data_IF_552091682078
#
_entry.id   IF_552091682078
#
_cell.length_a   1.000
_cell.length_b   1.000
_cell.length_c   1.000
_cell.angle_alpha   90.00
_cell.angle_beta   90.00
_cell.angle_gamma   90.00
#
_symmetry.space_group_name_H-M   'P 1'
#
loop_
_entity.id
_entity.type
_entity.pdbx_description
1 polymer ?
#
# COMPACT_ATOMS: atom_id res chain seq x y z
N UNK A 1 -3.54 -2.08 -80.33
CA UNK A 1 -4.52 -1.45 -79.89
C UNK A 1 -3.75 -0.83 -78.33
N UNK A 2 -4.11 0.77 -78.47
CA UNK A 2 -3.50 1.30 -77.72
C UNK A 2 -4.91 1.88 -76.83
N UNK A 3 -4.32 1.34 -75.19
CA UNK A 3 -4.57 1.98 -74.05
C UNK A 3 -5.27 3.31 -73.81
N UNK A 4 -6.34 3.53 -73.61
CA UNK A 4 -7.12 5.06 -73.51
C UNK A 4 -6.90 5.08 -71.89
N UNK A 5 -6.18 5.88 -71.77
CA UNK A 5 -5.72 6.43 -70.39
C UNK A 5 -6.39 8.16 -69.99
N UNK A 6 -7.18 8.18 -71.11
CA UNK A 6 -8.32 9.59 -70.72
C UNK A 6 -8.95 10.08 -69.46
N UNK A 7 -9.26 8.87 -68.51
CA UNK A 7 -10.08 8.81 -67.25
C UNK A 7 -9.87 8.90 -66.03
N UNK A 8 -8.57 9.32 -65.47
CA UNK A 8 -7.84 9.06 -64.02
C UNK A 8 -7.90 10.61 -63.63
N UNK A 9 -8.01 11.78 -64.71
CA UNK A 9 -7.81 12.93 -64.16
C UNK A 9 -9.21 13.67 -63.78
N UNK A 10 -10.23 12.82 -64.25
CA UNK A 10 -11.30 13.66 -63.71
C UNK A 10 -11.78 13.27 -62.45
N UNK A 11 -11.36 11.95 -62.04
CA UNK A 11 -11.81 11.25 -60.39
C UNK A 11 -10.79 12.03 -59.55
N UNK A 12 -9.94 12.73 -59.85
CA UNK A 12 -9.19 13.51 -58.16
C UNK A 12 -9.78 14.74 -57.95
N UNK A 13 -10.53 15.36 -59.15
CA UNK A 13 -10.76 16.76 -59.08
C UNK A 13 -12.07 17.09 -58.21
N UNK A 14 -13.05 15.87 -58.22
CA UNK A 14 -14.30 15.48 -57.43
C UNK A 14 -14.66 14.96 -56.19
N UNK A 15 -13.05 13.94 -55.95
CA UNK A 15 -12.85 13.51 -54.15
C UNK A 15 -12.63 14.75 -53.42
N UNK A 16 -12.07 16.28 -54.40
CA UNK A 16 -11.46 16.98 -53.37
C UNK A 16 -12.60 17.72 -53.07
N UNK A 17 -13.60 18.28 -54.01
CA UNK A 17 -14.53 19.23 -53.69
C UNK A 17 -15.74 18.60 -52.42
N UNK A 18 -15.96 16.94 -52.77
CA UNK A 18 -16.41 16.21 -51.77
C UNK A 18 -15.86 16.47 -50.25
N UNK A 19 -14.89 16.35 -50.37
CA UNK A 19 -14.01 16.67 -48.64
C UNK A 19 -14.46 18.37 -48.04
N UNK A 20 -14.09 18.99 -48.91
CA UNK A 20 -14.48 20.64 -48.53
C UNK A 20 -15.77 20.85 -48.12
N UNK A 21 -16.83 20.14 -48.87
CA UNK A 21 -18.50 19.96 -48.46
C UNK A 21 -18.91 18.91 -47.05
N UNK A 22 -18.00 18.58 -46.31
CA UNK A 22 -18.44 17.75 -45.17
C UNK A 22 -17.72 18.53 -44.09
N UNK A 23 -16.60 19.64 -43.91
CA UNK A 23 -16.07 20.20 -43.64
C UNK A 23 -16.77 21.66 -42.46
N UNK A 24 -18.08 22.28 -43.80
CA UNK A 24 -18.76 23.30 -43.43
C UNK A 24 -20.10 22.97 -42.41
N UNK A 25 -20.38 21.65 -42.68
CA UNK A 25 -21.91 21.04 -42.05
C UNK A 25 -21.60 21.35 -40.64
N UNK A 26 -20.31 20.75 -39.95
CA UNK A 26 -19.75 20.84 -38.48
C UNK A 26 -19.91 22.18 -37.48
N UNK A 27 -21.93 22.62 -37.16
CA UNK A 27 -22.01 23.35 -36.51
C UNK A 27 -20.66 24.14 -35.22
N UNK A 28 -20.30 25.22 -35.37
CA UNK A 28 -19.43 25.35 -33.81
C UNK A 28 -19.68 24.89 -33.17
N UNK A 29 -20.34 24.28 -32.78
CA UNK A 29 -21.31 23.87 -31.42
C UNK A 29 -20.55 22.65 -31.50
N UNK A 30 -21.02 21.79 -32.45
CA UNK A 30 -20.18 20.08 -32.76
C UNK A 30 -19.15 20.55 -33.30
N UNK A 31 -17.92 21.09 -33.64
CA UNK A 31 -16.52 21.30 -33.17
C UNK A 31 -16.19 21.39 -32.11
N UNK A 32 -17.03 21.87 -30.86
CA UNK A 32 -16.37 21.76 -29.43
C UNK A 32 -16.64 20.69 -28.82
N UNK A 33 -17.96 20.33 -28.72
CA UNK A 33 -18.94 19.23 -28.12
C UNK A 33 -17.90 18.06 -27.61
N UNK A 34 -16.89 17.23 -28.03
CA UNK A 34 -15.93 16.54 -28.58
C UNK A 34 -14.93 16.82 -27.54
N UNK A 35 -14.48 18.23 -27.34
CA UNK A 35 -13.63 19.22 -26.70
C UNK A 35 -13.92 18.83 -25.43
N UNK A 36 -15.02 19.13 -25.22
CA UNK A 36 -15.83 19.17 -23.77
C UNK A 36 -16.56 18.17 -23.04
N UNK A 37 -16.01 17.20 -23.84
CA UNK A 37 -16.92 15.60 -23.14
C UNK A 37 -15.37 15.03 -22.62
N UNK A 38 -14.49 15.44 -23.49
CA UNK A 38 -12.96 15.10 -23.17
C UNK A 38 -12.66 15.68 -22.08
N UNK A 39 -12.79 17.09 -21.43
CA UNK A 39 -12.56 18.03 -20.45
C UNK A 39 -13.21 17.60 -19.17
N UNK A 40 -14.94 17.31 -19.25
CA UNK A 40 -15.16 16.92 -18.23
C UNK A 40 -15.08 15.34 -17.63
N UNK A 41 -14.78 14.18 -18.73
CA UNK A 41 -13.98 13.75 -18.24
C UNK A 41 -12.76 12.61 -17.29
N UNK A 42 -11.62 14.23 -17.86
CA UNK A 42 -10.46 14.42 -17.18
C UNK A 42 -10.83 14.75 -16.24
N UNK A 43 -11.72 15.89 -15.81
CA UNK A 43 -12.19 16.55 -14.26
C UNK A 43 -12.57 15.53 -13.27
N UNK A 44 -13.53 14.66 -14.09
CA UNK A 44 -13.60 13.39 -12.82
C UNK A 44 -12.77 12.15 -12.43
N UNK A 45 -12.34 12.17 -13.89
CA UNK A 45 -10.70 11.27 -13.66
C UNK A 45 -9.95 12.04 -12.17
N UNK A 46 -9.57 13.61 -12.30
CA UNK A 46 -9.03 14.25 -11.75
C UNK A 46 -9.26 13.83 -9.93
N UNK A 47 -10.79 14.18 -9.72
CA UNK A 47 -11.58 14.41 -8.54
C UNK A 47 -11.15 13.10 -8.17
N UNK A 48 -11.34 11.79 -9.08
CA UNK A 48 -11.30 10.66 -8.42
C UNK A 48 -9.52 10.14 -7.91
N UNK A 49 -8.87 10.57 -8.46
CA UNK A 49 -7.76 10.31 -8.02
C UNK A 49 -6.95 11.28 -6.88
N UNK A 50 -7.15 12.33 -7.10
CA UNK A 50 -7.49 13.09 -5.40
C UNK A 50 -8.08 12.44 -4.12
N UNK A 51 -9.19 11.60 -4.32
CA UNK A 51 -10.05 11.04 -3.26
C UNK A 51 -9.25 10.05 -3.18
N UNK A 52 -8.39 8.90 -4.10
CA UNK A 52 -7.86 7.80 -3.75
C UNK A 52 -6.68 8.27 -3.33
N UNK A 53 -5.94 9.39 -3.52
CA UNK A 53 -5.19 9.64 -2.98
C UNK A 53 -5.18 9.74 -1.78
N UNK A 54 -5.97 10.37 -0.91
CA UNK A 54 -6.60 11.04 0.55
C UNK A 54 -6.86 9.70 1.19
N UNK A 55 -7.19 8.33 0.17
CA UNK A 55 -7.88 7.27 0.89
C UNK A 55 -6.62 6.70 1.22
N UNK A 56 -5.32 6.83 0.66
CA UNK A 56 -4.27 5.95 0.72
C UNK A 56 -3.40 6.32 1.72
N UNK A 57 -3.51 7.82 1.58
CA UNK A 57 -2.97 8.88 2.80
C UNK A 57 -3.68 7.92 4.30
N UNK A 58 -4.43 8.51 4.05
CA UNK A 58 -5.64 8.13 5.86
C UNK A 58 -5.28 6.49 5.87
N UNK A 59 -5.14 5.57 5.25
CA UNK A 59 -4.45 4.12 5.63
C UNK A 59 -3.15 4.30 5.67
N UNK A 60 -2.26 4.87 5.42
CA UNK A 60 -0.52 5.10 5.61
C UNK A 60 -0.46 5.80 6.80
N UNK A 61 -1.24 6.18 7.86
CA UNK A 61 -1.26 6.40 8.84
C UNK A 61 -1.74 5.98 10.24
N UNK A 62 -2.50 4.42 9.44
CA UNK A 62 -3.05 3.42 10.04
C UNK A 62 -2.12 2.58 10.44
N UNK A 63 -0.86 2.37 9.58
CA UNK A 63 0.27 0.98 9.40
C UNK A 63 1.69 1.07 10.85
N UNK A 64 1.64 2.47 11.54
CA UNK A 64 2.40 2.52 12.66
C UNK A 64 1.82 1.90 13.50
N UNK A 65 0.54 1.40 13.74
CA UNK A 65 0.02 0.82 14.93
C UNK A 65 0.66 -0.89 14.95
N UNK A 66 0.92 -1.47 14.38
CA UNK A 66 1.72 -3.09 14.16
C UNK A 66 3.39 -3.00 14.73
N UNK A 67 3.81 -1.65 14.29
CA UNK A 67 5.34 -2.32 15.24
C UNK A 67 4.95 -0.96 16.52
N UNK A 68 4.21 -0.32 16.97
CA UNK A 68 3.97 0.01 17.82
C UNK A 68 3.50 -1.02 19.31
N UNK A 69 2.47 -2.12 18.25
CA UNK A 69 2.10 -3.38 19.15
C UNK A 69 3.37 -3.87 19.25
N UNK A 70 3.92 -4.71 18.31
CA UNK A 70 5.19 -5.49 18.71
C UNK A 70 6.02 -4.96 19.81
N UNK A 71 6.78 -3.52 19.48
CA UNK A 71 7.41 -2.62 20.22
C UNK A 71 7.27 -3.03 21.60
N UNK A 72 5.82 -2.63 22.21
CA UNK A 72 4.94 -2.82 23.64
C UNK A 72 4.79 -4.28 24.24
N UNK A 73 5.01 -5.32 22.91
CA UNK A 73 4.42 -6.18 23.96
C UNK A 73 5.42 -7.19 24.71
N UNK A 74 5.23 -7.14 25.78
CA UNK A 74 6.22 -8.21 26.88
C UNK A 74 7.15 -8.93 26.02
N UNK A 75 8.42 -8.95 26.38
CA UNK A 75 9.31 -10.49 25.63
C UNK A 75 9.02 -11.49 27.35
N UNK A 76 7.94 -12.53 27.16
CA UNK A 76 8.43 -13.19 28.21
C UNK A 76 9.08 -14.68 27.50
N UNK A 77 9.63 -15.32 28.63
CA UNK A 77 10.38 -16.53 28.48
C UNK A 77 9.45 -17.50 29.22
N UNK A 78 9.77 -18.40 28.64
CA UNK A 78 9.14 -20.22 28.88
C UNK A 78 8.66 -20.14 30.38
N UNK A 79 9.25 -19.83 31.39
CA UNK A 79 9.35 -19.77 32.49
C UNK A 79 8.23 -19.44 33.26
N UNK A 80 7.62 -18.39 32.66
CA UNK A 80 6.67 -17.24 33.09
C UNK A 80 5.36 -16.93 32.34
N UNK A 81 5.33 -18.02 31.46
CA UNK A 81 3.54 -18.20 30.82
C UNK A 81 2.07 -18.44 31.56
N UNK A 82 2.49 -19.01 32.30
CA UNK A 82 1.22 -19.86 32.85
C UNK A 82 0.17 -18.52 33.36
N UNK A 83 0.38 -17.48 33.40
CA UNK A 83 -0.87 -16.35 33.71
C UNK A 83 -1.01 -15.17 32.80
N UNK A 84 -0.35 -15.42 31.53
CA UNK A 84 -0.86 -14.13 30.87
C UNK A 84 -1.15 -14.65 29.42
N UNK A 85 -2.20 -13.80 28.89
CA UNK A 85 -3.34 -13.68 27.95
C UNK A 85 -2.84 -12.43 26.86
N UNK A 86 -3.09 -12.69 25.75
CA UNK A 86 -3.34 -11.26 24.76
C UNK A 86 -1.79 -11.61 23.79
N UNK A 87 -1.31 -10.00 23.27
CA UNK A 87 -0.63 -9.95 22.66
C UNK A 87 1.01 -10.19 23.33
N UNK A 88 1.79 -10.98 23.10
CA UNK A 88 3.09 -11.19 23.64
C UNK A 88 3.81 -11.58 23.09
N UNK A 89 5.65 -11.25 23.46
CA UNK A 89 7.11 -12.19 22.66
C UNK A 89 7.12 -13.06 23.29
N UNK A 90 7.18 -14.36 22.42
CA UNK A 90 7.79 -15.41 23.00
C UNK A 90 9.05 -15.91 22.35
N UNK A 91 10.12 -16.29 23.12
CA UNK A 91 11.28 -16.82 22.68
C UNK A 91 11.54 -17.93 23.34
N UNK A 92 12.51 -18.90 22.55
CA UNK A 92 12.68 -20.10 23.21
C UNK A 92 13.06 -20.73 22.05
N UNK A 93 13.10 -21.68 22.23
CA UNK A 93 13.69 -23.36 21.03
C UNK A 93 12.16 -23.89 20.97
N UNK A 94 12.06 -24.31 19.97
CA UNK A 94 10.87 -24.80 19.37
C UNK A 94 11.27 -26.53 19.20
N UNK A 95 9.97 -27.35 20.21
CA UNK A 95 9.90 -28.58 20.11
C UNK A 95 9.34 -29.06 19.21
N UNK A 96 9.61 -29.46 17.81
CA UNK A 96 8.66 -29.58 16.96
C UNK A 96 7.84 -30.88 16.68
N UNK A 97 6.25 -30.99 16.49
CA UNK A 97 5.03 -31.82 17.06
C UNK A 97 5.61 -32.64 15.43
N UNK A 98 5.73 -31.91 14.81
CA UNK A 98 5.36 -33.10 13.26
C UNK A 98 6.37 -32.87 12.34
N UNK A 99 7.26 -33.57 12.52
CA UNK A 99 8.91 -33.54 12.01
C UNK A 99 9.01 -33.19 10.49
N UNK A 100 9.06 -32.22 9.60
CA UNK A 100 9.38 -31.90 8.70
C UNK A 100 10.75 -33.05 7.58
N UNK A 101 10.39 -33.67 6.89
CA UNK A 101 11.66 -34.97 6.12
C UNK A 101 12.22 -33.77 4.65
N UNK A 102 13.39 -33.58 4.49
CA UNK A 102 13.74 -33.02 3.41
C UNK A 102 14.87 -34.02 3.34
N UNK A 103 14.79 -34.32 1.99
CA UNK A 103 15.54 -36.09 1.99
C UNK A 103 17.48 -35.33 1.73
N UNK A 104 17.93 -36.35 2.67
CA UNK A 104 19.49 -35.78 2.50
C UNK A 104 19.68 -34.88 3.44
N UNK A 105 18.74 -34.13 4.56
CA UNK A 105 18.70 -33.81 5.70
C UNK A 105 18.45 -34.11 6.83
N UNK A 106 19.18 -34.60 7.86
CA UNK A 106 18.95 -35.15 9.40
C UNK A 106 18.70 -34.01 9.98
N UNK A 107 18.94 -32.88 10.18
CA UNK A 107 18.61 -32.24 11.28
C UNK A 107 16.98 -31.19 11.14
N UNK A 108 16.11 -31.68 12.15
CA UNK A 108 14.90 -31.01 12.47
C UNK A 108 14.96 -29.62 12.01
N UNK A 109 13.84 -28.88 11.11
CA UNK A 109 13.69 -27.88 10.67
C UNK A 109 12.17 -27.46 11.24
N UNK A 110 11.69 -26.60 11.48
CA UNK A 110 10.69 -24.98 11.66
C UNK A 110 10.16 -25.40 10.43
N UNK A 111 10.94 -24.67 9.33
CA UNK A 111 10.61 -24.36 8.28
C UNK A 111 11.27 -25.08 6.91
N UNK A 112 11.06 -25.09 6.01
CA UNK A 112 11.68 -24.42 4.46
C UNK A 112 11.26 -24.23 3.35
N UNK A 113 12.49 -23.55 3.08
CA UNK A 113 11.70 -22.78 1.47
C UNK A 113 12.02 -24.01 0.13
N UNK A 114 11.51 -25.03 -0.58
CA UNK A 114 12.95 -25.69 -1.66
C UNK A 114 12.30 -24.33 -2.76
N UNK A 115 13.56 -24.93 -3.87
CA UNK A 115 13.24 -23.66 -5.27
C UNK A 115 13.81 -24.95 -5.86
N UNK A 116 13.04 -25.40 -6.94
CA UNK A 116 13.60 -25.94 -8.00
C UNK A 116 13.25 -24.74 -9.36
N UNK A 117 14.61 -25.22 -10.01
CA UNK A 117 14.86 -24.42 -11.48
C UNK A 117 15.05 -25.22 -12.51
N UNK A 118 14.77 -24.94 -13.59
CA UNK A 118 14.84 -25.80 -15.27
C UNK A 118 15.35 -24.78 -16.11
N UNK A 119 16.35 -25.21 -16.68
CA UNK A 119 17.40 -24.31 -17.77
C UNK A 119 16.12 -24.68 -19.38
N UNK A 120 15.78 -23.26 -18.98
CA UNK A 120 14.88 -23.49 -20.59
C UNK A 120 15.66 -22.60 -21.44
N UNK A 121 15.31 -22.64 -22.49
CA UNK A 121 16.79 -22.16 -23.78
C UNK A 121 17.30 -21.41 -23.44
N UNK A 122 18.24 -21.73 -22.38
CA UNK A 122 19.94 -21.46 -21.52
C UNK A 122 19.71 -20.45 -20.36
N UNK A 123 18.06 -20.14 -19.96
CA UNK A 123 17.96 -19.55 -18.97
C UNK A 123 17.52 -20.50 -17.89
N UNK A 124 17.85 -19.77 -16.22
CA UNK A 124 17.12 -20.64 -15.31
C UNK A 124 15.48 -20.26 -14.81
N UNK A 125 14.89 -20.68 -14.98
CA UNK A 125 13.51 -20.13 -14.70
C UNK A 125 12.93 -21.09 -13.65
N UNK A 126 11.97 -20.63 -12.57
CA UNK A 126 11.76 -21.07 -11.41
C UNK A 126 10.81 -22.03 -11.87
N UNK A 127 10.03 -23.52 -11.41
CA UNK A 127 9.71 -24.68 -12.05
C UNK A 127 8.57 -25.12 -11.26
N UNK A 128 9.11 -25.04 -9.94
CA UNK A 128 8.30 -25.14 -8.71
C UNK A 128 9.26 -24.76 -7.19
N UNK A 129 7.97 -24.40 -6.66
CA UNK A 129 8.18 -23.55 -5.45
C UNK A 129 7.23 -24.01 -4.24
N UNK A 130 8.13 -25.03 -3.03
CA UNK A 130 7.58 -25.32 -1.96
C UNK A 130 8.22 -24.79 -0.91
N UNK A 131 6.94 -24.29 -0.04
CA UNK A 131 7.03 -23.71 1.39
C UNK A 131 6.00 -24.45 2.32
N UNK A 132 7.07 -25.34 3.35
CA UNK A 132 6.02 -25.97 4.64
C UNK A 132 6.65 -25.59 5.79
N UNK A 133 5.95 -25.61 6.49
CA UNK A 133 6.02 -25.21 7.98
C UNK A 133 5.73 -26.58 9.07
N UNK A 134 6.51 -26.91 10.29
CA UNK A 134 6.25 -27.92 10.74
C UNK A 134 5.69 -27.21 12.25
N UNK A 135 4.59 -27.98 12.47
CA UNK A 135 3.82 -27.69 13.76
C UNK A 135 4.78 -27.34 15.19
N UNK A 136 4.96 -26.63 15.71
CA UNK A 136 5.97 -26.70 17.13
C UNK A 136 5.21 -26.40 17.92
N UNK A 137 5.92 -26.14 19.66
CA UNK A 137 5.72 -25.78 20.58
C UNK A 137 7.04 -24.78 21.32
N UNK A 138 7.22 -23.85 22.03
CA UNK A 138 7.98 -22.89 22.68
C UNK A 138 7.12 -24.02 24.49
N UNK A 139 8.12 -24.39 24.96
CA UNK A 139 7.47 -25.17 25.67
C UNK A 139 5.98 -25.61 25.84
N UNK A 140 5.18 -24.76 26.61
CA UNK A 140 4.09 -25.22 26.82
C UNK A 140 2.99 -24.74 25.58
N UNK A 141 3.19 -23.90 24.84
CA UNK A 141 2.52 -23.15 24.39
C UNK A 141 2.69 -24.13 23.06
N UNK A 142 1.84 -24.17 22.00
CA UNK A 142 1.33 -24.68 21.01
C UNK A 142 1.03 -23.37 19.80
N UNK A 143 1.85 -23.57 18.38
CA UNK A 143 2.16 -22.67 17.83
C UNK A 143 1.96 -23.04 16.49
N UNK A 144 0.72 -22.42 15.72
CA UNK A 144 0.45 -22.98 14.34
C UNK A 144 0.91 -21.75 13.35
N UNK A 145 1.95 -21.39 12.92
CA UNK A 145 2.25 -20.61 12.03
C UNK A 145 1.90 -20.48 10.42
N UNK A 146 1.06 -21.36 10.25
CA UNK A 146 0.31 -21.70 9.00
C UNK A 146 -0.25 -20.07 8.53
N UNK A 147 -0.65 -19.41 9.18
CA UNK A 147 -1.08 -17.39 9.14
C UNK A 147 -0.28 -16.72 9.30
N UNK A 148 0.95 -17.48 9.78
CA UNK A 148 1.87 -16.01 10.57
C UNK A 148 2.92 -15.65 9.23
N UNK A 149 3.05 -14.15 9.49
CA UNK A 149 4.11 -13.55 8.67
C UNK A 149 5.79 -14.34 9.14
N UNK A 150 6.22 -14.99 8.13
CA UNK A 150 7.70 -15.06 8.10
C UNK A 150 8.56 -14.67 7.90
N UNK A 151 9.34 -14.19 9.02
CA UNK A 151 10.52 -13.35 8.74
C UNK A 151 11.79 -13.94 9.08
N UNK A 152 12.12 -15.19 8.57
CA UNK A 152 13.57 -15.77 8.65
C UNK A 152 14.75 -15.10 7.99
N UNK A 153 15.74 -15.39 8.83
CA UNK A 153 17.18 -15.49 8.31
C UNK A 153 17.28 -17.03 7.64
N UNK A 154 17.01 -17.27 6.51
CA UNK A 154 16.90 -18.48 5.87
C UNK A 154 18.98 -19.05 5.47
N UNK A 155 18.63 -20.47 5.63
CA UNK A 155 20.40 -20.74 5.81
C UNK A 155 20.00 -22.13 4.63
N UNK A 156 20.86 -21.83 3.69
CA UNK A 156 21.04 -23.16 2.22
C UNK A 156 21.15 -24.03 3.37
N UNK A 157 20.81 -24.95 3.24
CA UNK A 157 20.64 -26.85 4.29
C UNK A 157 20.93 -27.65 2.77
N UNK A 158 20.60 -27.68 1.48
CA UNK A 158 20.61 -28.71 0.46
C UNK A 158 20.83 -27.55 -0.50
N UNK A 159 22.04 -28.10 -1.39
CA UNK A 159 21.71 -27.54 -3.04
C UNK A 159 22.34 -28.80 -4.05
N UNK A 160 21.68 -29.14 -4.60
CA UNK A 160 21.96 -30.06 -6.02
C UNK A 160 22.00 -29.01 -7.21
N UNK A 161 22.40 -29.49 -8.42
CA UNK A 161 22.85 -28.60 -9.60
C UNK A 161 22.87 -29.62 -10.47
N UNK A 162 22.94 -29.87 -11.21
CA UNK A 162 22.80 -30.61 -12.66
C UNK A 162 22.84 -29.80 -13.94
N UNK A 163 23.22 -29.97 -15.14
CA UNK A 163 23.07 -28.98 -16.38
C UNK A 163 21.75 -29.01 -16.71
N UNK A 164 20.25 -29.48 -16.19
CA UNK A 164 19.26 -29.00 -16.85
C UNK A 164 18.59 -28.52 -15.27
N UNK A 165 18.84 -28.91 -14.42
CA UNK A 165 18.03 -28.85 -12.95
C UNK A 165 18.71 -28.17 -12.17
N UNK A 166 18.29 -27.17 -11.22
CA UNK A 166 18.69 -26.75 -9.91
C UNK A 166 17.96 -26.95 -8.75
N UNK A 167 18.13 -27.71 -7.87
CA UNK A 167 17.28 -27.49 -6.26
C UNK A 167 18.39 -26.87 -5.66
N UNK A 168 17.41 -25.96 -4.73
CA UNK A 168 18.14 -25.24 -3.36
C UNK A 168 16.88 -25.18 -2.58
N UNK A 169 17.37 -26.00 -1.31
CA UNK A 169 16.61 -25.97 -0.07
C UNK A 169 17.33 -25.23 1.45
N UNK A 170 16.14 -23.94 1.16
CA UNK A 170 16.36 -23.06 2.33
C UNK A 170 15.82 -23.03 3.54
N UNK A 171 16.51 -23.27 5.10
CA UNK A 171 15.83 -23.47 6.11
C UNK A 171 15.62 -22.83 7.22
N UNK A 172 15.11 -23.27 8.29
CA UNK A 172 15.36 -22.76 9.47
C UNK A 172 15.35 -23.88 10.87
N UNK A 173 16.73 -23.69 11.68
CA UNK A 173 16.86 -25.27 12.20
C UNK A 173 15.86 -25.18 13.55
N UNK A 174 15.65 -25.97 14.03
CA UNK A 174 14.99 -25.94 15.14
C UNK A 174 15.73 -25.85 16.36
N UNK A 175 17.14 -26.22 16.28
CA UNK A 175 18.23 -26.06 17.20
C UNK A 175 18.53 -24.61 17.48
N UNK A 176 17.75 -23.36 16.74
CA UNK A 176 18.11 -22.49 16.78
C UNK A 176 17.06 -21.66 17.68
N UNK A 177 17.35 -20.53 18.80
CA UNK A 177 15.96 -19.80 19.12
C UNK A 177 15.24 -19.21 18.16
N UNK A 178 13.96 -18.97 17.79
CA UNK A 178 13.27 -18.35 17.48
C UNK A 178 12.22 -17.44 18.80
N UNK A 179 12.10 -16.20 17.64
CA UNK A 179 10.94 -15.31 18.89
C UNK A 179 9.28 -15.49 17.77
N UNK A 180 8.29 -15.70 18.62
CA UNK A 180 7.01 -15.27 18.21
C UNK A 180 6.10 -14.59 18.72
N UNK A 181 5.97 -13.38 18.20
CA UNK A 181 5.28 -12.21 18.64
C UNK A 181 3.83 -12.99 17.74
N UNK A 182 2.57 -12.67 19.13
CA UNK A 182 1.12 -13.15 18.38
C UNK A 182 0.18 -12.79 19.45
N UNK A 183 -0.88 -13.01 19.45
CA UNK A 183 -1.75 -13.12 20.65
C UNK A 183 -1.79 -14.61 21.20
N UNK A 184 -1.90 -14.80 22.41
CA UNK A 184 -2.12 -15.91 23.29
C UNK A 184 -3.39 -16.27 23.78
N UNK A 185 -4.03 -16.99 23.44
CA UNK A 185 -5.08 -17.92 23.92
C UNK A 185 -5.29 -19.20 23.81
N UNK A 186 -5.52 -19.42 25.30
CA UNK A 186 -5.72 -21.00 25.40
C UNK A 186 -4.63 -21.93 25.46
N UNK A 187 -3.20 -21.31 25.41
CA UNK A 187 -1.79 -21.90 25.75
C UNK A 187 -1.63 -22.09 24.04
N UNK A 188 -2.02 -21.58 22.78
CA UNK A 188 -2.28 -21.75 21.58
C UNK A 188 -1.65 -20.28 21.19
N UNK A 189 -0.66 -20.10 19.81
CA UNK A 189 -0.59 -19.18 19.30
C UNK A 189 -1.03 -19.29 17.71
N UNK A 190 -2.31 -19.03 17.14
CA UNK A 190 -2.56 -19.74 15.78
C UNK A 190 -2.94 -18.52 15.31
N UNK A 191 -3.56 -17.06 16.15
CA UNK A 191 -3.70 -15.94 14.60
C UNK A 191 -3.35 -15.14 15.59
N UNK A 192 -3.98 -13.58 15.43
CA UNK A 192 -3.43 -12.61 15.52
C UNK A 192 -3.40 -11.05 14.67
N UNK A 193 -3.78 -9.56 15.31
CA UNK A 193 -3.05 -8.72 14.48
C UNK A 193 -2.37 -8.49 13.64
N UNK A 194 -1.11 -8.94 14.69
CA UNK A 194 0.49 -9.33 14.30
C UNK A 194 0.92 -10.14 14.51
N UNK A 195 1.02 -11.65 13.60
CA UNK A 195 1.39 -12.53 14.54
C UNK A 195 2.69 -12.97 13.01
N UNK A 196 4.29 -13.02 14.22
CA UNK A 196 5.68 -13.06 13.35
C UNK A 196 6.05 -14.21 14.10
N UNK A 197 6.63 -15.39 13.19
CA UNK A 197 7.92 -15.88 13.61
C UNK A 197 8.96 -15.41 12.78
N UNK A 198 10.25 -15.51 13.68
CA UNK A 198 11.64 -14.93 13.60
C UNK A 198 12.81 -15.99 14.41
N UNK A 199 13.89 -16.09 14.11
CA UNK A 199 15.18 -16.52 14.23
C UNK A 199 16.05 -14.94 14.45
N UNK A 200 15.48 -14.04 14.80
CA UNK A 200 16.07 -12.64 14.46
C UNK A 200 15.96 -12.47 16.07
N UNK A 201 17.11 -11.56 16.75
CA UNK A 201 17.22 -11.18 17.90
C UNK A 201 15.74 -9.96 17.65
N UNK A 202 15.28 -10.09 19.03
CA UNK A 202 14.56 -8.80 19.43
C UNK A 202 14.57 -7.90 18.86
N UNK A 203 15.68 -7.29 19.28
CA UNK A 203 16.44 -6.02 18.80
C UNK A 203 16.46 -5.86 17.21
N UNK A 204 16.85 -6.69 16.09
CA UNK A 204 17.22 -7.15 14.94
C UNK A 204 15.10 -7.13 14.25
N UNK A 205 14.78 -7.85 14.97
CA UNK A 205 13.43 -8.15 14.26
C UNK A 205 12.37 -6.20 14.74
N UNK A 206 12.94 -5.86 15.53
CA UNK A 206 12.77 -4.54 15.64
C UNK A 206 12.87 -3.47 14.85
N UNK A 207 14.06 -3.26 14.42
CA UNK A 207 14.47 -2.53 13.80
C UNK A 207 14.03 -3.11 12.01
N UNK A 208 13.90 -4.05 12.31
CA UNK A 208 14.25 -5.03 10.19
C UNK A 208 11.98 -4.54 10.27
N UNK A 209 11.40 -4.82 11.13
CA UNK A 209 10.17 -3.99 10.95
C UNK A 209 10.07 -2.77 10.54
N UNK A 210 10.47 -1.81 11.80
CA UNK A 210 11.18 -0.54 11.57
C UNK A 210 11.12 -0.22 9.93
N UNK A 211 12.19 -0.93 9.54
CA UNK A 211 12.52 -0.47 8.20
C UNK A 211 11.24 -0.91 7.10
N UNK A 212 10.65 -1.74 7.14
CA UNK A 212 9.72 -2.57 6.41
C UNK A 212 8.47 -1.38 6.34
N UNK A 213 8.13 -0.89 7.79
CA UNK A 213 6.74 -0.28 7.81
C UNK A 213 7.50 1.11 7.12
N UNK A 214 8.66 1.97 7.77
CA UNK A 214 8.87 3.26 7.29
C UNK A 214 8.58 3.50 5.89
N UNK A 215 9.64 2.33 4.93
CA UNK A 215 9.62 2.15 3.73
C UNK A 215 8.35 2.17 2.79
N UNK A 216 7.26 1.21 3.74
CA UNK A 216 5.70 1.40 3.46
C UNK A 216 4.97 2.26 3.56
N UNK A 217 5.33 3.51 4.33
CA UNK A 217 4.59 4.45 4.73
C UNK A 217 4.99 5.61 4.25
N UNK A 218 6.64 5.83 3.56
CA UNK A 218 7.12 6.41 2.37
C UNK A 218 6.08 6.21 0.89
N UNK A 219 6.81 5.09 1.03
CA UNK A 219 5.98 4.86 0.00
C UNK A 219 4.49 5.39 -0.99
N UNK A 220 3.84 5.13 0.11
CA UNK A 220 1.53 5.41 0.73
C UNK A 220 1.92 7.46 0.13
N UNK A 221 2.98 7.71 1.17
CA UNK A 221 2.90 9.33 1.26
C UNK A 221 3.44 9.68 -0.16
N UNK A 222 4.90 9.63 -0.98
CA UNK A 222 4.62 9.88 -2.34
C UNK A 222 3.96 9.41 -3.25
N UNK A 223 3.34 7.98 -3.26
CA UNK A 223 2.12 7.68 -3.93
C UNK A 223 0.76 9.03 -4.19
N UNK A 224 0.52 8.68 -2.48
CA UNK A 224 -0.87 9.82 -2.65
C UNK A 224 -0.32 10.94 -3.18
N UNK A 225 0.66 11.59 -2.69
CA UNK A 225 1.39 12.93 -3.58
C UNK A 225 1.33 12.66 -5.03
N UNK A 226 1.75 12.09 -5.41
CA UNK A 226 1.97 11.69 -7.16
C UNK A 226 0.14 11.98 -7.56
N UNK A 227 -1.14 10.77 -6.84
CA UNK A 227 -2.22 10.83 -7.39
C UNK A 227 -2.89 12.21 -7.19
N UNK A 228 -2.34 12.78 -5.71
CA UNK A 228 -2.89 14.14 -5.76
C UNK A 228 -2.45 14.91 -6.94
N UNK A 229 -1.09 15.18 -7.13
CA UNK A 229 -0.51 16.32 -7.83
C UNK A 229 -1.43 15.49 -9.42
N UNK A 230 -1.53 14.52 -9.90
CA UNK A 230 -2.21 13.89 -10.98
C UNK A 230 -3.67 14.42 -11.13
N UNK A 231 -4.56 14.49 -10.11
CA UNK A 231 -5.75 14.92 -10.04
C UNK A 231 -5.89 16.66 -9.97
N UNK A 232 -5.20 17.01 -9.37
CA UNK A 232 -5.06 18.76 -9.78
C UNK A 232 -4.46 18.97 -11.37
N UNK A 233 -3.55 18.49 -11.80
CA UNK A 233 -3.32 18.47 -13.19
C UNK A 233 -4.69 18.12 -14.37
N UNK A 234 -5.21 17.25 -13.79
CA UNK A 234 -5.98 17.04 -15.07
C UNK A 234 -7.67 18.35 -14.66
N UNK A 235 -7.48 19.00 -13.48
CA UNK A 235 -8.09 19.86 -13.62
C UNK A 235 -8.06 21.37 -14.46
N UNK A 236 -6.45 21.27 -14.09
CA UNK A 236 -5.26 22.60 -15.14
C UNK A 236 -5.51 22.25 -16.53
N UNK A 237 -5.41 21.04 -16.85
CA UNK A 237 -5.27 20.63 -18.44
C UNK A 237 -6.21 21.43 -19.41
N UNK A 238 -7.58 21.46 -18.78
CA UNK A 238 -9.03 21.97 -19.47
C UNK A 238 -8.31 23.62 -19.86
N UNK A 239 -7.88 24.47 -18.36
CA UNK A 239 -7.14 26.08 -18.86
C UNK A 239 -5.62 26.00 -19.71
N UNK A 240 -5.10 25.06 -19.52
CA UNK A 240 -3.83 25.17 -20.46
C UNK A 240 -4.06 25.27 -22.13
N UNK A 241 -5.08 24.47 -22.17
CA UNK A 241 -5.50 24.40 -24.05
C UNK A 241 -6.29 25.65 -24.28
N UNK A 242 -6.17 26.41 -22.93
CA UNK A 242 -6.67 27.85 -23.42
C UNK A 242 -5.42 28.64 -23.69
N UNK A 243 -4.70 28.81 -22.52
CA UNK A 243 -3.68 29.36 -22.54
C UNK A 243 -2.27 29.18 -23.90
N UNK A 244 -2.32 27.81 -24.46
CA UNK A 244 -2.15 27.57 -25.56
C UNK A 244 -1.86 28.52 -26.89
N UNK A 245 -2.62 29.27 -26.79
CA UNK A 245 -2.90 30.52 -27.96
C UNK A 245 -1.92 30.97 -28.15
N UNK A 246 -0.94 31.26 -27.18
CA UNK A 246 0.35 32.14 -27.40
C UNK A 246 1.76 31.30 -27.64
N UNK A 247 1.92 31.28 -28.79
CA UNK A 247 3.01 30.32 -29.24
C UNK A 247 4.12 30.02 -28.75
N UNK A 248 4.40 30.84 -27.89
CA UNK A 248 5.61 30.96 -27.07
C UNK A 248 5.72 30.67 -25.48
N UNK A 249 4.72 30.59 -24.48
CA UNK A 249 4.64 30.59 -23.67
C UNK A 249 4.38 29.26 -22.82
N UNK A 250 4.06 28.34 -24.02
CA UNK A 250 3.39 26.83 -23.25
C UNK A 250 4.99 25.82 -22.86
N UNK A 251 5.81 25.87 -23.06
CA UNK A 251 6.65 24.78 -22.41
C UNK A 251 6.68 25.50 -20.98
N UNK A 252 7.33 26.35 -21.19
CA UNK A 252 7.45 26.97 -19.63
C UNK A 252 6.42 26.98 -18.39
N UNK A 253 5.30 27.34 -19.17
CA UNK A 253 3.79 27.24 -17.91
C UNK A 253 3.45 26.23 -18.10
N UNK A 254 3.86 25.05 -18.47
CA UNK A 254 3.69 23.84 -18.16
C UNK A 254 4.44 23.66 -16.78
N UNK A 255 5.38 23.77 -17.41
CA UNK A 255 6.28 23.66 -16.49
C UNK A 255 6.60 24.11 -14.53
N UNK A 256 6.01 25.50 -14.98
CA UNK A 256 5.68 26.18 -13.87
C UNK A 256 4.33 25.68 -12.81
N UNK A 257 3.06 25.20 -14.27
CA UNK A 257 1.69 24.92 -13.76
C UNK A 257 2.14 23.36 -12.95
N UNK A 258 3.03 22.58 -13.34
CA UNK A 258 3.24 20.95 -12.44
C UNK A 258 4.13 21.49 -11.30
N UNK A 259 5.44 22.24 -11.02
CA UNK A 259 5.56 22.92 -9.81
C UNK A 259 4.69 23.12 -8.70
N UNK A 260 3.72 24.23 -9.15
CA UNK A 260 2.44 25.05 -9.16
C UNK A 260 1.88 23.61 -7.93
N UNK A 261 1.29 22.77 -8.78
CA UNK A 261 0.40 21.83 -8.50
C UNK A 261 1.53 20.37 -8.03
N UNK A 262 2.51 20.57 -7.96
CA UNK A 262 3.29 19.87 -7.37
C UNK A 262 3.31 20.37 -4.97
N UNK A 263 3.62 21.70 -5.59
CA UNK A 263 3.68 22.42 -3.98
C UNK A 263 2.14 22.33 -3.23
N UNK A 264 0.87 22.36 -3.99
CA UNK A 264 -0.33 22.46 -3.85
C UNK A 264 -0.88 21.05 -2.95
N UNK A 265 -0.54 20.29 -3.70
CA UNK A 265 -0.25 18.68 -3.59
C UNK A 265 0.41 18.39 -2.19
N UNK A 266 1.59 18.74 -2.03
CA UNK A 266 2.31 19.05 -0.88
C UNK A 266 1.85 19.15 0.13
N UNK A 267 1.18 20.57 0.23
CA UNK A 267 0.28 21.47 1.26
C UNK A 267 -0.84 20.64 1.58
N UNK A 268 -1.41 19.93 0.45
CA UNK A 268 -3.02 18.81 1.37
C UNK A 268 -2.28 17.76 1.41
N UNK A 269 -1.28 16.87 1.35
CA UNK A 269 -0.88 16.16 1.94
C UNK A 269 -0.81 16.03 3.48
N UNK A 270 0.23 17.17 3.42
CA UNK A 270 0.80 17.67 4.86
C UNK A 270 -0.31 18.32 5.97
N UNK A 271 -1.61 19.21 5.41
CA UNK A 271 -2.59 19.42 5.94
C UNK A 271 -3.44 18.06 6.47
N UNK A 272 -3.60 17.64 5.29
CA UNK A 272 -4.32 15.97 6.29
C UNK A 272 -3.83 15.04 6.60
N UNK A 273 -2.54 14.72 6.49
CA UNK A 273 -1.84 14.60 7.90
C UNK A 273 -1.53 14.70 9.15
N UNK A 274 -1.52 16.15 9.16
CA UNK A 274 -2.04 16.52 10.82
C UNK A 274 -3.51 16.50 11.17
N UNK A 275 -4.65 16.31 10.09
CA UNK A 275 -5.32 16.17 10.23
C UNK A 275 -6.02 14.93 10.73
N UNK A 276 -5.69 14.39 10.22
CA UNK A 276 -5.24 12.47 10.17
C UNK A 276 -4.84 12.49 12.05
N UNK A 277 -3.51 12.69 12.15
CA UNK A 277 -3.17 12.54 13.50
C UNK A 277 -3.66 13.38 14.65
N UNK A 278 -4.00 14.29 14.30
CA UNK A 278 -4.75 15.08 15.78
C UNK A 278 -6.52 15.43 15.59
N UNK A 279 -7.06 14.57 14.78
CA UNK A 279 -8.16 13.69 14.85
C UNK A 279 -8.99 14.34 16.15
N UNK A 280 -8.24 13.46 17.01
CA UNK A 280 -8.82 13.79 18.73
C UNK A 280 -9.31 15.13 18.95
N UNK A 281 -8.23 16.01 18.65
CA UNK A 281 -8.07 17.15 19.01
C UNK A 281 -9.18 18.03 18.53
N UNK A 282 -9.83 17.63 17.19
CA UNK A 282 -11.36 18.02 17.04
C UNK A 282 -12.50 17.60 17.66
N UNK A 283 -12.47 16.61 18.38
CA UNK A 283 -12.75 16.00 19.16
C UNK A 283 -13.32 16.87 20.73
N UNK A 284 -12.17 17.40 20.97
CA UNK A 284 -11.80 17.74 22.29
C UNK A 284 -12.66 19.27 22.61
N UNK A 285 -11.61 19.98 21.39
CA UNK A 285 -12.62 21.24 20.91
C UNK A 285 -14.11 21.33 20.27
N UNK A 286 -14.68 20.72 19.95
CA UNK A 286 -16.28 19.93 19.73
C UNK A 286 -17.17 20.02 21.16
N UNK A 287 -16.52 18.76 22.55
CA UNK A 287 -16.94 18.86 23.60
C UNK A 287 -16.51 20.17 24.15
N UNK A 288 -15.28 21.06 24.63
CA UNK A 288 -15.40 21.97 25.21
C UNK A 288 -16.18 22.90 24.80
N UNK A 289 -16.94 23.16 23.56
CA UNK A 289 -17.54 24.00 22.49
C UNK A 289 -19.19 23.78 23.31
N UNK A 290 -19.84 22.51 23.24
CA UNK A 290 -20.82 22.02 24.16
C UNK A 290 -20.83 22.13 25.58
N UNK A 291 -20.17 21.98 25.87
CA UNK A 291 -19.64 22.45 27.90
C UNK A 291 -19.69 23.67 27.98
N UNK A 292 -19.16 24.64 26.80
CA UNK A 292 -19.20 26.35 27.11
C UNK A 292 -21.27 26.52 26.74
N UNK A 293 -21.85 26.16 25.66
CA UNK A 293 -23.11 26.42 25.43
C UNK A 293 -24.13 25.99 26.54
N UNK A 294 -23.61 24.40 26.91
CA UNK A 294 -24.61 24.26 28.36
C UNK A 294 -24.74 25.55 29.35
N UNK A 295 -23.18 25.63 29.74
CA UNK A 295 -23.08 26.75 30.97
C UNK A 295 -23.44 28.22 30.70
N UNK A 296 -23.87 28.73 28.90
CA UNK A 296 -23.96 29.54 28.89
C UNK A 296 -25.66 29.59 29.18
N UNK A 297 -26.56 28.45 28.58
CA UNK A 297 -27.73 28.19 28.64
C UNK A 297 -28.21 28.10 30.66
N UNK A 298 -27.11 27.80 31.44
CA UNK A 298 -27.10 27.35 32.55
C UNK A 298 -27.73 28.80 33.54
N UNK A 299 -26.81 29.86 33.30
CA UNK A 299 -27.02 31.13 33.78
C UNK A 299 -28.22 31.89 33.63
N UNK A 300 -28.89 31.40 32.52
CA UNK A 300 -30.32 32.28 31.60
C UNK A 300 -31.11 31.52 32.56
N UNK A 301 -31.54 30.36 33.42
CA UNK A 301 -32.30 29.84 33.97
C UNK A 301 -32.95 30.38 35.28
N UNK A 302 -31.35 30.30 35.73
CA UNK A 302 -31.09 31.23 37.41
C UNK A 302 -31.69 32.83 37.68
N UNK A 303 -31.07 33.60 35.99
CA UNK A 303 -31.79 34.84 36.35
C UNK A 303 -33.28 35.09 36.10
N UNK A 304 -34.04 34.11 35.49
CA UNK A 304 -35.58 34.10 35.54
C UNK A 304 -36.15 33.79 36.85
N UNK A 305 -35.49 32.96 37.28
CA UNK A 305 -35.88 32.67 38.55
C UNK A 305 -36.01 33.90 39.86
N UNK A 306 -35.27 35.07 39.83
CA UNK A 306 -34.86 35.72 40.70
C UNK A 306 -35.97 37.19 40.58
N UNK A 307 -36.90 36.71 39.62
CA UNK A 307 -37.74 38.42 39.46
C UNK A 307 -38.91 38.05 39.86
N UNK A 308 -39.62 36.90 40.69
CA UNK A 308 -40.99 36.55 41.60
C UNK A 308 -40.65 37.18 42.60
N UNK A 309 -41.40 38.17 43.44
CA UNK A 309 -41.42 39.08 44.87
C UNK A 309 -41.80 37.94 45.78
#
# INVERSE_FOLDING_TARGET
MPENKGNEFIKEEFQSVSKINKDYKKSPFEKYSGKFSTGFSTIILGLMLGVIGLVILGYSEGIDNSLNTVRRSPLIHEENLLRTSGMIKLAGQPIIKQEIKVPGFEDALIYYKKTTEEKIDGQWVEVNKQQVFASFSIGKIYIDASSAELQFDLVEIYKNETETQRESVYGVLAKNEIVVVGELKDNSITDGVVFVVTNKSNKDLIDSMSKVETMEWWIYKVGSLLLITLGIMAFVLPIITFVDILPRVGLFAIGMILLFSFLISALLVFISAVIITFWWLIIVVVGLVIILLIRIKSKTKYSAISFIP
#
